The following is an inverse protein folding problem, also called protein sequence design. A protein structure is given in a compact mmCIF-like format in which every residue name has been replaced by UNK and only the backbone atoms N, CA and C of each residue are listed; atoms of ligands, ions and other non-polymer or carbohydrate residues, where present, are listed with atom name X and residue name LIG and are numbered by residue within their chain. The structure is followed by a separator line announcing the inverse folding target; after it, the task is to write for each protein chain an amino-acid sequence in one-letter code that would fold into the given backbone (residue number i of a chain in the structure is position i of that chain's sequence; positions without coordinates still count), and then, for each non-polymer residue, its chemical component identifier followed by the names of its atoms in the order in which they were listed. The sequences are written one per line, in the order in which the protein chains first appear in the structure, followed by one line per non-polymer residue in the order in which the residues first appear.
data_IF_199304321536
#
_entry.id   IF_199304321536
#
_cell.length_a   1.000
_cell.length_b   1.000
_cell.length_c   1.000
_cell.angle_alpha   90.00
_cell.angle_beta   90.00
_cell.angle_gamma   90.00
#
_symmetry.space_group_name_H-M   'P 1'
#
loop_
_entity.id
_entity.type
_entity.pdbx_description
1 polymer ?
#
# COMPACT_ATOMS: atom_id res chain seq x y z
N UNK A 1 4.09 -2.67 2.40
CA UNK A 1 3.03 -1.73 3.64
C UNK A 1 2.10 -1.31 2.54
N UNK A 2 0.41 -0.75 2.78
CA UNK A 2 -0.70 -1.29 2.58
C UNK A 2 -1.13 0.45 2.85
N UNK A 3 -2.12 0.23 1.94
CA UNK A 3 -2.91 1.71 2.22
C UNK A 3 -4.20 2.03 1.30
N UNK A 4 -5.07 3.12 2.01
CA UNK A 4 -6.61 3.11 1.52
C UNK A 4 -6.59 4.44 0.34
N UNK A 5 -6.72 4.10 -0.74
CA UNK A 5 -6.63 5.01 -1.86
C UNK A 5 -8.70 5.28 -1.99
N UNK A 6 -8.35 6.57 -1.78
CA UNK A 6 -9.30 8.26 -2.02
C UNK A 6 -9.64 8.14 -3.61
N UNK A 7 -10.80 7.72 -3.86
CA UNK A 7 -11.29 7.94 -5.13
C UNK A 7 -11.92 9.63 -5.09
N UNK A 8 -12.10 9.84 -6.56
CA UNK A 8 -12.73 11.18 -7.20
C UNK A 8 -14.18 10.68 -6.82
N UNK A 9 -15.07 11.75 -6.68
CA UNK A 9 -16.45 11.54 -6.20
C UNK A 9 -17.33 11.07 -7.87
N UNK A 10 -16.51 11.78 -8.82
CA UNK A 10 -17.27 11.82 -9.95
C UNK A 10 -16.78 10.44 -10.70
N UNK A 11 -15.25 10.09 -10.57
CA UNK A 11 -14.93 9.14 -11.51
C UNK A 11 -14.34 7.71 -10.01
N UNK A 12 -15.28 7.01 -9.46
CA UNK A 12 -14.43 5.82 -8.57
C UNK A 12 -13.49 5.09 -8.78
N UNK A 13 -13.02 4.95 -10.26
CA UNK A 13 -11.23 4.53 -10.70
C UNK A 13 -10.10 5.21 -10.89
N UNK A 14 -10.10 6.62 -10.79
CA UNK A 14 -9.62 8.04 -9.95
C UNK A 14 -9.11 8.10 -8.94
N UNK A 15 -7.80 7.44 -8.32
CA UNK A 15 -7.55 7.59 -7.28
C UNK A 15 -6.58 8.91 -7.18
N UNK A 16 -7.22 9.93 -6.44
CA UNK A 16 -6.89 11.50 -6.15
C UNK A 16 -5.90 11.41 -4.56
N UNK A 17 -5.86 10.58 -4.10
CA UNK A 17 -5.36 10.83 -2.66
C UNK A 17 -5.08 8.93 -2.21
N UNK A 18 -3.86 8.80 -1.01
CA UNK A 18 -4.07 7.76 -0.31
C UNK A 18 -3.69 7.98 0.61
N UNK A 19 -4.34 7.04 2.05
CA UNK A 19 -4.46 7.53 3.03
C UNK A 19 -4.16 5.87 3.83
N UNK A 20 -2.96 6.25 4.95
CA UNK A 20 -2.46 5.31 5.66
C UNK A 20 -3.39 5.37 6.85
N UNK A 21 -2.78 3.88 7.75
CA UNK A 21 -3.48 3.35 9.30
C UNK A 21 -2.36 2.79 9.65
N UNK A 22 -2.24 2.61 11.03
CA UNK A 22 -1.62 2.20 11.65
C UNK A 22 -1.67 0.09 11.21
N UNK A 23 -0.13 -0.07 10.98
CA UNK A 23 -0.08 -1.51 10.25
C UNK A 23 1.27 -1.51 10.92
N UNK A 24 1.57 -2.93 11.01
CA UNK A 24 2.43 -4.06 11.10
C UNK A 24 2.83 -4.67 9.57
N UNK A 25 3.93 -4.75 9.28
CA UNK A 25 4.32 -5.01 7.85
C UNK A 25 5.39 -6.05 8.18
N UNK A 26 5.49 -7.03 7.63
CA UNK A 26 6.96 -7.99 7.43
C UNK A 26 7.27 -8.11 5.67
N UNK A 27 7.87 -8.64 5.26
CA UNK A 27 8.40 -8.61 3.97
C UNK A 27 7.44 -9.50 3.15
N UNK A 28 6.31 -10.00 3.60
CA UNK A 28 5.24 -10.99 3.03
C UNK A 28 3.92 -10.65 3.10
N UNK A 29 3.73 -10.22 3.83
CA UNK A 29 2.66 -9.69 4.89
C UNK A 29 2.02 -8.77 4.97
N UNK A 30 0.65 -7.80 5.45
CA UNK A 30 0.49 -6.27 5.82
C UNK A 30 -0.86 -6.85 6.91
N UNK A 31 -1.04 -6.35 7.87
CA UNK A 31 -1.85 -6.21 8.99
C UNK A 31 -2.20 -4.93 9.57
N UNK A 32 -3.62 -4.38 9.15
CA UNK A 32 -3.92 -3.11 9.67
C UNK A 32 -4.16 -3.26 11.27
N UNK A 33 -4.24 -2.05 11.99
CA UNK A 33 -4.65 -1.57 12.90
C UNK A 33 -6.47 -1.22 13.40
N UNK A 34 -7.24 -2.65 13.94
CA UNK A 34 -8.71 -2.22 13.70
C UNK A 34 -9.18 -0.59 14.21
N UNK A 35 -8.67 0.03 14.98
CA UNK A 35 -9.04 1.05 16.17
C UNK A 35 -8.39 2.23 14.76
N UNK A 36 -7.40 1.64 13.99
CA UNK A 36 -6.62 3.27 13.30
C UNK A 36 -7.81 3.27 11.67
N UNK A 37 -8.12 2.46 11.59
CA UNK A 37 -8.80 1.61 10.44
C UNK A 37 -10.35 2.58 10.79
N UNK A 38 -11.17 2.40 12.04
CA UNK A 38 -12.31 3.45 12.61
C UNK A 38 -11.60 4.62 12.17
N UNK A 39 -10.53 4.67 12.84
CA UNK A 39 -10.48 6.35 13.28
C UNK A 39 -10.12 6.67 11.45
N UNK A 40 -9.49 5.87 10.35
CA UNK A 40 -9.96 6.25 9.28
C UNK A 40 -11.29 6.44 8.53
N UNK A 41 -12.12 5.78 9.08
CA UNK A 41 -13.72 5.80 8.56
C UNK A 41 -14.42 7.15 9.15
N UNK A 42 -14.32 7.44 10.48
CA UNK A 42 -14.58 8.55 11.05
C UNK A 42 -13.71 9.99 10.18
N UNK A 43 -12.95 10.11 10.03
CA UNK A 43 -12.59 10.92 9.73
C UNK A 43 -12.91 11.23 8.17
N UNK A 44 -13.26 10.61 7.53
CA UNK A 44 -13.52 10.33 6.07
C UNK A 44 -14.91 11.19 6.33
N UNK A 45 -15.27 10.30 6.96
CA UNK A 45 -17.04 10.64 7.04
C UNK A 45 -16.77 12.30 7.31
N UNK A 46 -15.83 12.72 8.51
CA UNK A 46 -16.38 14.31 8.48
C UNK A 46 -15.82 15.16 7.59
N UNK A 47 -14.99 14.18 6.90
CA UNK A 47 -14.28 15.00 5.83
C UNK A 47 -15.95 15.48 4.82
N UNK A 48 -16.58 14.75 4.96
CA UNK A 48 -17.47 15.05 3.59
C UNK A 48 -17.70 13.41 2.71
N UNK A 49 -16.79 12.38 2.93
CA UNK A 49 -16.56 11.12 1.90
C UNK A 49 -17.59 10.40 2.30
N UNK A 50 -18.34 9.80 0.99
CA UNK A 50 -18.85 8.36 1.41
C UNK A 50 -17.92 7.05 1.39
N UNK A 51 -18.12 5.71 1.77
CA UNK A 51 -17.23 5.08 2.19
C UNK A 51 -17.51 4.42 0.46
N UNK A 52 -17.75 4.74 -0.34
CA UNK A 52 -17.77 4.30 -1.91
C UNK A 52 -16.12 4.75 -1.94
N UNK A 53 -16.02 6.19 -1.64
CA UNK A 53 -14.76 6.99 -2.33
C UNK A 53 -13.80 6.21 -1.28
N UNK A 54 -13.72 5.78 -0.08
CA UNK A 54 -12.16 5.51 0.69
C UNK A 54 -11.79 3.94 0.95
N UNK A 55 -13.25 3.31 1.11
CA UNK A 55 -12.91 1.89 1.50
C UNK A 55 -12.83 0.85 0.52
N UNK A 56 -12.72 1.75 -0.66
CA UNK A 56 -13.24 0.33 -1.75
C UNK A 56 -12.09 0.32 -2.23
N UNK A 57 -10.88 0.91 -2.30
CA UNK A 57 -9.07 0.51 -3.22
C UNK A 57 -8.50 0.07 -2.35
N UNK A 58 -7.89 -1.21 -1.86
CA UNK A 58 -6.75 -1.05 -1.16
C UNK A 58 -5.48 -1.33 -2.27
N UNK A 59 -4.64 -0.51 -1.70
CA UNK A 59 -3.08 0.01 -2.55
C UNK A 59 -1.93 -0.98 -1.63
N UNK A 60 -1.49 -1.63 -2.42
CA UNK A 60 0.10 -2.49 -0.89
C UNK A 60 1.42 -2.65 -2.18
N UNK A 61 2.59 -2.69 -1.42
CA UNK A 61 3.41 -2.69 -1.97
C UNK A 61 4.31 -3.55 -1.97
N UNK A 62 4.82 -4.47 -2.86
CA UNK A 62 5.86 -5.44 -3.09
C UNK A 62 7.15 -5.03 -3.00
N UNK A 63 8.05 -5.51 -1.58
CA UNK A 63 9.47 -4.78 -1.78
C UNK A 63 10.21 -6.04 -3.42
N UNK A 64 10.02 -7.17 -4.06
CA UNK A 64 10.73 -7.90 -4.83
C UNK A 64 10.12 -7.21 -6.08
N UNK A 65 10.63 -7.50 -7.31
CA UNK A 65 10.18 -7.16 -8.98
C UNK A 65 9.09 -7.65 -9.53
N UNK A 66 7.94 -8.20 -9.04
CA UNK A 66 6.66 -8.59 -9.01
C UNK A 66 5.29 -8.37 -8.45
N UNK A 67 4.62 -8.22 -9.26
CA UNK A 67 3.42 -6.72 -8.31
C UNK A 67 2.53 -8.01 -8.78
N UNK A 68 2.78 -9.26 -8.96
CA UNK A 68 1.37 -10.52 -8.81
C UNK A 68 1.10 -10.86 -7.44
N UNK A 69 -0.40 -10.98 -7.04
CA UNK A 69 -0.69 -11.27 -5.67
C UNK A 69 -0.56 -12.65 -5.45
N UNK A 70 0.25 -13.23 -3.83
CA UNK A 70 0.64 -13.92 -3.72
C UNK A 70 -1.42 -14.65 -2.38
N UNK A 71 -0.66 -15.87 -1.94
CA UNK A 71 -2.01 -16.56 -1.54
C UNK A 71 -2.65 -15.06 -0.16
N UNK A 72 -1.66 -14.67 0.52
CA UNK A 72 -1.71 -13.84 1.62
C UNK A 72 -2.41 -12.74 0.74
N UNK A 73 -2.18 -11.54 -0.21
CA UNK A 73 -3.25 -10.93 -1.06
C UNK A 73 -4.15 -10.99 -0.72
N UNK A 74 -4.45 -12.36 -1.32
CA UNK A 74 -5.54 -12.91 -1.89
C UNK A 74 -6.32 -12.84 -0.71
N UNK A 75 -6.09 -13.43 0.70
CA UNK A 75 -7.07 -14.20 2.06
C UNK A 75 -7.00 -12.85 2.57
N UNK A 76 -6.05 -11.84 2.41
CA UNK A 76 -6.25 -10.30 3.29
C UNK A 76 -7.48 -9.68 1.92
N UNK A 77 -7.67 -9.83 1.00
CA UNK A 77 -8.68 -8.81 -0.22
C UNK A 77 -9.76 -9.82 0.13
N UNK A 78 -10.25 -10.93 0.40
CA UNK A 78 -11.07 -11.85 1.05
C UNK A 78 -11.68 -11.28 2.41
N UNK A 79 -10.70 -11.39 3.31
CA UNK A 79 -11.49 -10.76 4.58
C UNK A 79 -11.72 -9.74 4.42
N UNK A 80 -11.35 -8.31 4.24
CA UNK A 80 -11.24 -7.00 4.62
C UNK A 80 -12.25 -6.15 3.19
N UNK A 81 -12.22 -6.74 2.12
CA UNK A 81 -13.10 -6.52 1.37
C UNK A 81 -13.74 -7.55 0.06
N UNK A 82 -14.35 -8.50 1.04
CA UNK A 82 -15.53 -9.36 -0.13
C UNK A 82 -17.25 -9.01 0.45
N UNK A 83 -17.24 -7.62 1.44
CA UNK A 83 -18.46 -7.13 1.63
C UNK A 83 -18.96 -5.99 0.68
N UNK A 84 -18.45 -5.03 0.19
CA UNK A 84 -18.60 -3.87 -0.94
C UNK A 84 -19.09 -4.11 -1.93
N UNK A 85 -20.05 -3.92 -2.70
CA UNK A 85 -20.53 -4.23 -3.77
C UNK A 85 -19.36 -4.36 -4.77
N UNK A 86 -18.31 -3.47 -4.73
CA UNK A 86 -17.12 -3.75 -5.64
C UNK A 86 -15.94 -2.91 -4.78
N UNK A 87 -14.41 -3.83 -5.18
CA UNK A 87 -13.33 -3.70 -4.38
C UNK A 87 -12.26 -3.37 -5.37
N UNK A 88 -11.40 -2.93 -5.21
CA UNK A 88 -9.73 -3.07 -5.93
C UNK A 88 -9.06 -2.96 -5.16
N UNK A 89 -8.32 -4.15 -6.03
CA UNK A 89 -6.28 -4.62 -5.27
C UNK A 89 -5.72 -3.86 -6.20
N UNK A 90 -4.63 -3.11 -5.59
CA UNK A 90 -3.94 -2.67 -6.45
C UNK A 90 -2.48 -3.05 -5.79
N UNK A 91 -1.32 -3.26 -6.51
CA UNK A 91 -0.02 -3.67 -6.31
C UNK A 91 0.74 -3.01 -6.78
N UNK A 92 2.04 -2.38 -6.22
CA UNK A 92 2.83 -1.86 -7.05
C UNK A 92 4.13 -2.55 -6.09
N UNK A 93 4.85 -2.64 -7.36
CA UNK A 93 6.13 -3.88 -6.75
C UNK A 93 7.27 -2.86 -7.05
N UNK A 94 8.71 -2.31 -6.30
CA UNK A 94 9.77 -1.86 -6.31
C UNK A 94 10.01 -1.90 -7.66
N UNK A 95 10.11 -2.51 -8.57
CA UNK A 95 10.64 -2.84 -10.04
C UNK A 95 9.70 -1.49 -10.89
N UNK A 96 8.70 -0.87 -9.89
CA UNK A 96 7.64 0.18 -10.96
C UNK A 96 6.34 -0.80 -11.65
N UNK A 97 6.48 -2.30 -11.64
CA UNK A 97 5.63 -3.51 -12.14
C UNK A 97 4.42 -3.31 -11.24
N UNK A 98 3.02 -2.69 -11.63
CA UNK A 98 1.50 -3.16 -11.80
C UNK A 98 0.61 -3.85 -11.37
N UNK A 99 -0.36 -4.19 -10.82
CA UNK A 99 -1.18 -4.84 -10.46
C UNK A 99 -2.85 -4.19 -10.44
N UNK A 100 -3.12 -4.34 -11.03
CA UNK A 100 -4.78 -3.77 -10.57
C UNK A 100 -5.68 -4.62 -10.93
N UNK A 101 -6.92 -5.33 -10.05
CA UNK A 101 -7.47 -6.28 -10.29
C UNK A 101 -9.13 -5.14 -9.33
N UNK A 102 -10.32 -5.27 -10.28
CA UNK A 102 -11.11 -4.87 -9.78
C UNK A 102 -12.18 -6.57 -9.43
N UNK A 103 -13.00 -6.30 -8.46
CA UNK A 103 -13.88 -7.16 -8.69
C UNK A 103 -15.18 -6.58 -8.10
N UNK A 104 -16.40 -7.23 -8.34
CA UNK A 104 -17.64 -6.95 -8.07
C UNK A 104 -17.68 -7.97 -7.15
N UNK A 105 -18.83 -7.82 -6.25
CA UNK A 105 -19.94 -8.97 -5.46
C UNK A 105 -20.99 -8.66 -5.59
N UNK A 106 -21.41 -7.72 -6.52
CA UNK A 106 -23.26 -7.80 -7.19
C UNK A 106 -23.76 -8.54 -7.67
N UNK A 107 -24.29 -9.72 -8.03
CA UNK A 107 -24.77 -11.12 -8.53
C UNK A 107 -24.05 -11.48 -8.85
N UNK A 108 -23.87 -12.49 -10.16
CA UNK A 108 -22.67 -13.98 -10.05
C UNK A 108 -21.60 -13.54 -9.05
N UNK A 109 -21.05 -12.26 -8.88
CA UNK A 109 -19.96 -11.72 -8.80
C UNK A 109 -18.96 -11.79 -10.25
N UNK A 110 -17.92 -10.86 -10.42
CA UNK A 110 -16.57 -10.60 -11.35
C UNK A 110 -15.23 -10.24 -10.73
N UNK A 111 -14.43 -10.78 -11.76
CA UNK A 111 -13.44 -9.65 -11.51
C UNK A 111 -12.27 -9.54 -12.61
N UNK A 112 -11.90 -8.03 -12.85
CA UNK A 112 -11.47 -7.90 -14.00
C UNK A 112 -10.47 -7.20 -13.93
N UNK A 113 -9.54 -7.71 -15.00
CA UNK A 113 -8.37 -7.08 -14.63
C UNK A 113 -8.28 -5.92 -15.17
N UNK A 114 -7.43 -4.94 -14.44
CA UNK A 114 -7.26 -3.10 -14.39
C UNK A 114 -6.51 -3.10 -15.38
N UNK A 115 -6.54 -1.91 -16.71
CA UNK A 115 -4.77 -1.35 -17.07
C UNK A 115 -5.01 0.00 -16.11
N UNK A 116 -3.82 0.02 -15.82
CA UNK A 116 -3.20 1.68 -15.10
C UNK A 116 -2.41 2.30 -15.72
N UNK A 117 -2.93 3.78 -15.19
CA UNK A 117 -1.86 4.28 -16.10
C UNK A 117 -2.42 5.69 -15.07
N UNK A 118 -1.51 6.66 -15.29
CA UNK A 118 -0.98 8.24 -14.25
C UNK A 118 -1.74 9.33 -14.87
N UNK A 119 -2.94 9.70 -14.47
CA UNK A 119 -3.19 11.10 -15.20
C UNK A 119 -3.19 11.73 -14.64
N UNK A 120 -2.19 12.41 -15.79
CA UNK A 120 -1.36 13.76 -15.65
C UNK A 120 -2.31 14.96 -15.98
N UNK A 121 -3.88 15.18 -16.22
CA UNK A 121 -4.24 15.78 -16.44
C UNK A 121 -4.84 16.10 -15.44
N UNK A 122 -4.93 15.73 -14.41
CA UNK A 122 -5.38 16.13 -13.03
C UNK A 122 -4.57 16.86 -12.40
N UNK A 123 -4.66 18.16 -11.84
CA UNK A 123 -3.88 18.28 -10.91
C UNK A 123 -4.12 17.35 -9.50
N UNK A 124 -2.49 17.02 -9.17
CA UNK A 124 -2.18 16.35 -7.93
C UNK A 124 -1.06 17.33 -6.99
N UNK A 125 -2.36 18.45 -5.81
CA UNK A 125 -1.63 19.66 -5.76
C UNK A 125 -0.44 19.11 -4.48
N UNK A 126 -0.29 17.90 -3.57
CA UNK A 126 0.49 17.50 -3.26
C UNK A 126 1.54 16.55 -3.68
N UNK A 127 2.78 16.97 -4.18
CA UNK A 127 4.24 15.96 -3.87
C UNK A 127 4.89 16.50 -2.43
N UNK A 128 3.93 16.27 -1.30
CA UNK A 128 4.26 16.84 0.16
C UNK A 128 5.19 15.37 0.68
N UNK A 129 6.44 15.31 0.02
CA UNK A 129 7.44 13.96 0.47
C UNK A 129 7.65 14.43 1.65
N UNK A 130 7.78 15.33 2.80
CA UNK A 130 7.68 15.19 4.05
C UNK A 130 6.70 14.69 4.84
N UNK A 131 5.81 15.42 4.25
CA UNK A 131 4.34 14.92 5.04
C UNK A 131 4.17 13.56 4.84
N UNK A 132 4.93 12.78 4.19
CA UNK A 132 4.35 11.19 3.31
C UNK A 132 5.35 10.31 4.02
N UNK A 133 6.36 11.15 4.56
CA UNK A 133 7.40 10.26 5.51
C UNK A 133 6.98 10.37 6.61
N UNK A 134 6.21 11.70 7.45
CA UNK A 134 6.01 11.91 8.75
C UNK A 134 4.76 10.67 8.73
N UNK A 135 4.15 10.31 7.25
CA UNK A 135 2.77 9.98 7.81
C UNK A 135 3.11 8.05 8.15
N UNK A 136 4.16 8.08 6.83
CA UNK A 136 4.74 6.71 6.89
C UNK A 136 5.45 6.30 8.49
N UNK A 137 5.51 6.88 8.67
CA UNK A 137 6.94 6.67 10.24
C UNK A 137 5.65 7.07 11.51
N UNK A 138 4.67 7.84 11.35
CA UNK A 138 3.75 7.60 12.27
C UNK A 138 2.96 5.94 12.59
N UNK A 139 2.68 5.80 11.04
CA UNK A 139 1.19 5.12 10.55
C UNK A 139 2.37 3.09 10.30
N UNK A 140 3.31 3.29 9.84
CA UNK A 140 4.22 1.63 9.09
C UNK A 140 5.10 1.40 10.27
N UNK A 141 4.83 -0.14 10.87
CA UNK A 141 5.91 -0.98 11.46
C UNK A 141 6.36 -1.65 10.82
N UNK A 142 7.92 -1.63 10.99
CA UNK A 142 8.12 -2.78 9.95
C UNK A 142 8.72 -4.18 11.28
N UNK A 143 7.92 -5.07 11.03
CA UNK A 143 8.71 -6.66 12.03
C UNK A 143 9.41 -7.28 10.84
N UNK A 144 10.76 -7.49 10.87
CA UNK A 144 10.86 -8.57 10.61
C UNK A 144 11.35 -10.02 11.39
N UNK A 145 10.65 -10.71 11.54
CA UNK A 145 10.50 -12.24 12.06
C UNK A 145 11.94 -13.01 12.11
N UNK A 146 12.51 -12.45 10.96
CA UNK A 146 13.81 -12.94 10.93
C UNK A 146 15.16 -12.28 11.18
N UNK A 147 15.02 -11.23 11.82
CA UNK A 147 16.18 -10.47 12.18
C UNK A 147 16.53 -11.04 13.55
N UNK A 148 17.74 -11.63 13.53
CA UNK A 148 18.51 -12.06 14.34
C UNK A 148 18.74 -11.39 15.64
N UNK A 149 18.05 -11.36 16.95
CA UNK A 149 19.00 -10.67 17.91
C UNK A 149 20.49 -11.10 17.40
N UNK A 150 21.37 -9.87 17.88
CA UNK A 150 22.61 -9.73 17.88
C UNK A 150 23.53 -10.75 18.05
N UNK A 151 23.73 -12.05 17.77
CA UNK A 151 24.77 -12.87 18.61
C UNK A 151 25.81 -12.62 18.57
N UNK A 152 25.72 -12.60 19.69
CA UNK A 152 27.06 -12.12 21.07
C UNK A 152 28.62 -13.11 20.38
N UNK A 153 28.63 -13.28 18.74
CA UNK A 153 29.52 -14.68 18.93
C UNK A 153 30.26 -13.59 17.24
N UNK A 154 31.64 -12.80 17.35
CA UNK A 154 32.23 -12.48 16.48
C UNK A 154 32.47 -13.85 15.17
N UNK A 155 31.65 -13.64 14.07
CA UNK A 155 31.28 -14.18 12.92
C UNK A 155 32.44 -13.77 11.87
N UNK A 156 34.02 -14.23 11.79
CA UNK A 156 34.39 -13.31 10.49
C UNK A 156 33.63 -13.69 9.26
N UNK A 157 33.12 -14.44 8.97
CA UNK A 157 32.18 -14.98 7.44
C UNK A 157 31.11 -14.14 6.99
N UNK A 158 30.54 -13.15 8.20
CA UNK A 158 29.32 -12.08 8.00
C UNK A 158 29.65 -11.25 6.97
N UNK A 159 29.13 -11.74 5.44
CA UNK A 159 29.45 -10.63 4.32
C UNK A 159 28.26 -9.63 5.06
N UNK A 160 28.54 -8.33 5.23
CA UNK A 160 27.80 -7.41 5.94
C UNK A 160 27.20 -6.83 4.49
N UNK A 161 26.19 -7.29 4.54
CA UNK A 161 24.48 -6.57 4.40
C UNK A 161 24.32 -5.66 5.52
N UNK A 162 24.65 -4.57 5.78
CA UNK A 162 23.86 -3.85 6.73
C UNK A 162 22.45 -3.79 7.02
N UNK A 163 21.94 -4.28 8.42
CA UNK A 163 20.17 -4.44 8.02
C UNK A 163 19.65 -3.09 8.55
N UNK A 164 20.72 -1.98 9.22
CA UNK A 164 19.92 -1.01 9.22
C UNK A 164 19.74 -0.11 8.27
N UNK A 165 20.18 0.05 6.72
CA UNK A 165 20.34 0.92 5.59
C UNK A 165 18.99 0.68 4.90
N UNK A 166 17.98 0.11 5.38
CA UNK A 166 16.32 0.24 5.16
C UNK A 166 16.16 2.00 5.06
N UNK A 167 17.31 3.08 4.59
CA UNK A 167 17.12 4.49 4.71
C UNK A 167 16.41 4.63 3.53
N UNK A 168 15.05 5.58 4.05
CA UNK A 168 14.16 6.23 3.31
C UNK A 168 15.17 7.16 1.91
N UNK A 169 16.42 7.57 2.49
CA UNK A 169 17.07 8.51 1.62
C UNK A 169 17.23 7.37 0.15
N UNK A 170 17.30 6.11 0.37
CA UNK A 170 18.02 5.30 -0.86
C UNK A 170 16.61 4.73 -1.74
N UNK A 171 15.94 5.39 -1.13
CA UNK A 171 14.70 5.28 -2.59
C UNK A 171 14.77 6.64 -3.26
N UNK A 172 15.33 7.53 -2.99
CA UNK A 172 15.81 8.95 -3.45
C UNK A 172 17.20 8.74 -4.59
N UNK A 173 17.86 7.47 -4.20
CA UNK A 173 19.24 7.29 -5.59
C UNK A 173 18.65 6.46 -6.76
N UNK A 174 17.70 6.19 -7.09
CA UNK A 174 17.90 5.93 -8.80
C UNK A 174 17.51 7.03 -9.03
N UNK A 175 18.36 7.89 -9.97
CA UNK A 175 18.23 8.33 -11.05
C UNK A 175 17.42 8.56 -11.91
N UNK A 176 16.41 9.65 -11.82
CA UNK A 176 15.37 10.02 -13.19
C UNK A 176 16.28 10.55 -13.37
N UNK A 177 16.43 10.06 -14.67
CA UNK A 177 16.93 10.59 -16.17
C UNK A 177 16.08 9.82 -17.10
N UNK A 178 15.49 11.28 -17.05
CA UNK A 178 14.69 11.22 -18.32
C UNK A 178 15.01 10.81 -19.82
N UNK A 179 14.55 9.84 -20.87
CA UNK A 179 14.68 9.97 -22.00
C UNK A 179 13.61 9.41 -22.51
#
# INVERSE_FOLDING_TARGET
MGGFGISDPDDPLLVIDIDLVKQSCTTVTVEFDDESVADLFDRQVDAGRTPDQFARIWIHTHPGCSAMPSGTDEETFDRSFAIPDWAVMFILAKSGATYGRLRFNTGPGASVRLAVDVDYSTDFPASDSDGWLEEYDANVRIHDPFARAPSTVDDPFALECDPTEIDALRWYATEWVAS
#
